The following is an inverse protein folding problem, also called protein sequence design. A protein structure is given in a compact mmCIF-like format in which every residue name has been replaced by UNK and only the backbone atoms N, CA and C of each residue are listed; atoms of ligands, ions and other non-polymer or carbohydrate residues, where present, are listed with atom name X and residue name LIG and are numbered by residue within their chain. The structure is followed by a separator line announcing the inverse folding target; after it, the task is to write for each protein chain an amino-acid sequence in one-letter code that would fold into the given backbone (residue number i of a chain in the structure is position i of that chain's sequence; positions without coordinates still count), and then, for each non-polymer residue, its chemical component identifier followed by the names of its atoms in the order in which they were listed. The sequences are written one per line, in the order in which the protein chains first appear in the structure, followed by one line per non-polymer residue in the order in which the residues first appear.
data_IF_217528131149
#
_entry.id   IF_217528131149
#
_cell.length_a   1.000
_cell.length_b   1.000
_cell.length_c   1.000
_cell.angle_alpha   90.00
_cell.angle_beta   90.00
_cell.angle_gamma   90.00
#
_symmetry.space_group_name_H-M   'P 1'
#
loop_
_entity.id
_entity.type
_entity.pdbx_description
1 polymer ?
#
# COMPACT_ATOMS: atom_id res chain seq x y z
N UNK A 1 -20.66 20.11 -18.25
CA UNK A 1 -19.83 21.26 -16.89
C UNK A 1 -19.53 19.62 -15.73
N UNK A 2 -18.55 19.16 -16.29
CA UNK A 2 -18.58 17.94 -15.46
C UNK A 2 -17.82 18.66 -13.49
N UNK A 3 -18.84 17.93 -12.80
CA UNK A 3 -18.61 18.12 -11.72
C UNK A 3 -16.81 17.82 -11.07
N UNK A 4 -16.58 18.72 -10.16
CA UNK A 4 -15.21 17.97 -9.83
C UNK A 4 -15.40 16.61 -8.97
N UNK A 5 -14.18 15.71 -9.87
CA UNK A 5 -14.36 14.61 -8.62
C UNK A 5 -14.37 14.88 -7.07
N UNK A 6 -14.60 14.02 -6.35
CA UNK A 6 -15.19 13.93 -5.18
C UNK A 6 -13.65 13.69 -4.48
N UNK A 7 -12.94 14.71 -3.02
CA UNK A 7 -12.13 14.27 -2.47
C UNK A 7 -12.06 13.40 -1.55
N UNK A 8 -11.21 12.77 -0.89
CA UNK A 8 -11.33 11.49 0.36
C UNK A 8 -11.65 12.36 1.44
N UNK A 9 -11.68 13.91 1.75
CA UNK A 9 -11.77 14.36 3.01
C UNK A 9 -13.63 14.62 2.77
N UNK A 10 -13.97 15.24 2.19
CA UNK A 10 -15.58 14.67 1.65
C UNK A 10 -16.36 13.79 2.01
N UNK A 11 -15.30 12.73 1.21
CA UNK A 11 -15.99 11.20 1.38
C UNK A 11 -15.63 10.80 2.36
N UNK A 12 -14.90 11.19 2.65
CA UNK A 12 -14.34 10.67 4.42
C UNK A 12 -15.05 11.78 5.92
N UNK A 13 -15.92 12.81 5.32
CA UNK A 13 -16.20 13.57 6.46
C UNK A 13 -16.92 13.03 7.26
N UNK A 14 -17.72 12.03 7.20
CA UNK A 14 -18.57 11.01 8.30
C UNK A 14 -17.88 10.31 9.35
N UNK A 15 -16.85 10.21 8.69
CA UNK A 15 -16.20 8.76 9.13
C UNK A 15 -14.74 9.83 10.50
N UNK A 16 -14.95 9.09 11.80
CA UNK A 16 -14.17 9.94 12.98
C UNK A 16 -13.01 9.63 12.27
N UNK A 17 -11.83 10.82 12.99
CA UNK A 17 -10.43 10.37 12.48
C UNK A 17 -10.01 9.26 13.32
N UNK A 18 -10.51 9.02 14.32
CA UNK A 18 -10.29 7.57 15.60
C UNK A 18 -10.28 6.33 14.85
N UNK A 19 -12.07 6.40 14.07
CA UNK A 19 -12.13 5.45 13.52
C UNK A 19 -11.32 4.98 12.54
N UNK A 20 -11.21 5.75 11.48
CA UNK A 20 -10.02 5.59 10.48
C UNK A 20 -8.36 5.12 10.80
N UNK A 21 -8.16 4.77 11.73
CA UNK A 21 -6.70 4.93 12.37
C UNK A 21 -6.93 3.62 13.08
N UNK A 22 -7.89 3.48 13.68
CA UNK A 22 -8.75 1.85 13.90
C UNK A 22 -8.55 0.93 13.00
N UNK A 23 -9.24 1.76 11.73
CA UNK A 23 -9.83 0.72 10.39
C UNK A 23 -7.88 0.73 9.66
N UNK A 24 -7.28 1.86 9.68
CA UNK A 24 -5.94 1.42 9.49
C UNK A 24 -5.25 0.28 9.99
N UNK A 25 -5.14 0.77 11.08
CA UNK A 25 -4.13 -0.74 12.29
C UNK A 25 -5.19 -2.21 11.88
N UNK A 26 -6.39 -2.16 11.62
CA UNK A 26 -6.91 -3.64 11.55
C UNK A 26 -6.91 -4.06 10.09
N UNK A 27 -6.69 -3.34 9.13
CA UNK A 27 -6.47 -3.71 8.02
C UNK A 27 -5.04 -3.80 7.32
N UNK A 28 -4.13 -3.01 8.15
CA UNK A 28 -2.98 -3.46 8.46
C UNK A 28 -2.39 -5.27 9.40
N UNK A 29 -3.18 -5.61 9.89
CA UNK A 29 -2.76 -6.17 10.92
C UNK A 29 -3.81 -7.64 9.96
N UNK A 30 -5.12 -6.95 9.35
CA UNK A 30 -5.70 -8.56 8.99
C UNK A 30 -5.24 -9.26 7.72
N UNK A 31 -5.14 -8.21 6.64
CA UNK A 31 -4.74 -8.62 5.53
C UNK A 31 -3.31 -8.82 5.25
N UNK A 32 -1.99 -8.36 5.33
CA UNK A 32 -1.12 -8.69 4.90
C UNK A 32 -0.35 -9.83 5.79
N UNK A 33 -0.58 -9.15 7.47
CA UNK A 33 -0.08 -10.57 8.46
C UNK A 33 -1.06 -11.53 8.80
N UNK A 34 -2.36 -11.72 8.42
CA UNK A 34 -3.74 -12.74 8.10
C UNK A 34 -3.26 -13.26 6.95
N UNK A 35 -3.12 -12.81 6.13
CA UNK A 35 -3.23 -13.74 5.02
C UNK A 35 -1.91 -14.44 4.14
N UNK A 36 -0.68 -13.90 4.84
CA UNK A 36 0.80 -14.77 4.84
C UNK A 36 1.31 -15.70 5.88
N UNK A 37 0.48 -15.24 6.58
CA UNK A 37 0.62 -16.71 7.80
C UNK A 37 -0.74 -17.33 7.70
N UNK A 38 -1.73 -17.00 7.28
CA UNK A 38 -2.58 -18.40 6.44
C UNK A 38 -1.71 -18.94 5.44
N UNK A 39 -1.42 -18.48 4.57
CA UNK A 39 -0.50 -19.02 3.59
C UNK A 39 0.63 -19.91 3.87
N UNK A 40 1.19 -19.50 4.79
CA UNK A 40 2.81 -20.03 5.41
C UNK A 40 1.57 -21.50 6.20
N UNK A 41 1.02 -21.52 6.93
CA UNK A 41 0.35 -22.52 7.65
C UNK A 41 -0.02 -23.33 6.65
N UNK A 42 -1.42 -22.74 5.85
CA UNK A 42 -1.02 -23.99 4.67
C UNK A 42 -0.45 -24.52 3.80
N UNK A 43 0.50 -24.02 3.36
CA UNK A 43 2.02 -24.57 2.84
C UNK A 43 2.48 -25.83 3.73
N UNK A 44 2.52 -25.45 5.16
CA UNK A 44 3.40 -26.32 5.94
C UNK A 44 2.67 -27.36 6.52
N UNK A 45 1.19 -27.10 6.38
CA UNK A 45 0.03 -28.38 6.97
C UNK A 45 -0.67 -29.00 5.81
N UNK A 46 -0.65 -28.85 4.51
CA UNK A 46 -0.93 -29.27 3.68
C UNK A 46 -0.03 -29.97 2.52
N UNK A 47 1.58 -29.38 2.46
CA UNK A 47 2.48 -29.84 1.87
C UNK A 47 3.58 -30.53 2.35
N UNK A 48 4.28 -30.01 2.98
CA UNK A 48 4.98 -30.72 4.01
C UNK A 48 5.49 -29.75 5.38
N UNK A 49 6.32 -30.02 6.18
CA UNK A 49 6.45 -29.35 7.44
C UNK A 49 8.47 -28.42 7.25
N UNK A 50 8.67 -29.25 6.14
CA UNK A 50 10.26 -29.14 5.66
C UNK A 50 10.08 -28.06 4.15
N UNK A 51 8.42 -27.45 3.61
CA UNK A 51 8.55 -26.98 2.38
C UNK A 51 9.19 -25.85 2.35
N UNK A 52 9.36 -25.23 3.21
CA UNK A 52 10.51 -23.74 3.44
C UNK A 52 11.37 -24.42 3.55
N UNK A 53 11.88 -25.10 4.08
CA UNK A 53 12.98 -25.46 4.81
C UNK A 53 14.26 -26.17 3.59
N UNK A 54 13.12 -27.06 2.38
CA UNK A 54 14.25 -27.41 1.55
C UNK A 54 14.46 -26.36 0.20
N UNK A 55 14.08 -25.16 0.19
CA UNK A 55 14.55 -24.20 -1.23
C UNK A 55 14.11 -23.06 -0.06
N UNK A 56 15.63 -22.05 0.03
CA UNK A 56 15.72 -21.12 0.86
C UNK A 56 14.76 -19.97 0.40
N UNK A 57 14.49 -19.25 -0.97
CA UNK A 57 14.07 -18.48 -1.39
C UNK A 57 12.63 -18.60 -1.64
N UNK A 58 11.67 -19.33 -1.07
CA UNK A 58 10.41 -19.57 -1.00
C UNK A 58 10.14 -18.78 0.38
N UNK A 59 10.48 -18.79 1.11
CA UNK A 59 9.86 -17.86 2.40
C UNK A 59 10.19 -16.61 2.20
N UNK A 60 11.40 -16.06 1.52
CA UNK A 60 11.99 -14.55 1.24
C UNK A 60 10.55 -14.29 0.19
N UNK A 61 10.21 -15.07 -0.91
CA UNK A 61 9.06 -14.94 -1.72
C UNK A 61 7.67 -14.53 -1.21
N UNK A 62 7.35 -15.42 -0.18
CA UNK A 62 6.16 -15.24 0.54
C UNK A 62 6.25 -13.86 1.49
N UNK A 63 7.42 -13.72 1.70
CA UNK A 63 7.34 -12.73 2.65
C UNK A 63 7.45 -11.04 1.76
N UNK A 64 7.83 -11.12 0.95
CA UNK A 64 8.11 -9.91 0.00
C UNK A 64 6.95 -9.77 -0.74
N UNK A 65 5.83 -10.70 -0.88
CA UNK A 65 4.67 -10.75 -1.18
C UNK A 65 3.68 -9.69 -0.28
N UNK A 66 3.71 -10.37 0.83
CA UNK A 66 2.92 -9.88 2.34
C UNK A 66 3.66 -8.69 2.72
N UNK A 67 4.80 -8.04 1.77
CA UNK A 67 5.45 -6.46 2.39
C UNK A 67 4.59 -5.83 1.26
N UNK A 68 4.79 -6.18 0.04
CA UNK A 68 3.67 -5.28 -1.03
C UNK A 68 2.04 -5.59 -0.60
N UNK A 69 1.37 -5.87 0.08
CA UNK A 69 0.56 -5.74 0.17
C UNK A 69 0.28 -5.26 1.65
N UNK A 70 1.07 -5.03 2.72
CA UNK A 70 1.44 -4.12 3.62
C UNK A 70 1.56 -2.73 2.61
N UNK A 71 2.50 -2.53 2.41
CA UNK A 71 2.56 -1.44 1.22
C UNK A 71 1.51 -0.64 0.93
N UNK A 72 1.07 -1.73 0.07
CA UNK A 72 -0.37 -0.96 -0.42
C UNK A 72 -1.03 -0.28 0.34
N UNK A 73 -2.01 -1.26 1.64
CA UNK A 73 -2.83 -0.47 2.60
C UNK A 73 -2.17 0.66 3.65
N UNK A 74 -1.11 0.74 3.65
CA UNK A 74 -0.04 1.59 4.33
C UNK A 74 -0.40 2.65 3.30
N UNK A 75 -0.41 3.05 1.96
CA UNK A 75 -0.40 4.26 0.99
C UNK A 75 -2.00 4.64 1.23
N UNK A 76 -2.89 3.37 0.94
CA UNK A 76 -4.27 3.88 0.89
C UNK A 76 -4.40 4.21 2.80
N UNK A 77 -4.50 4.27 3.60
CA UNK A 77 -4.26 4.67 5.02
C UNK A 77 -3.78 5.95 5.47
N UNK A 78 -2.50 6.31 4.79
CA UNK A 78 -1.63 7.32 4.74
C UNK A 78 -2.59 8.55 3.77
N UNK A 79 -3.10 8.24 2.71
CA UNK A 79 -3.91 9.28 1.66
C UNK A 79 -5.10 9.49 2.37
N UNK A 80 -6.20 8.32 3.25
CA UNK A 80 -7.29 8.73 3.74
C UNK A 80 -6.98 9.51 5.52
N UNK A 81 -5.57 9.20 5.60
CA UNK A 81 -5.69 10.28 7.21
C UNK A 81 -4.91 11.53 7.04
N UNK A 82 -4.09 11.63 5.83
CA UNK A 82 -3.30 13.06 5.86
C UNK A 82 -3.80 13.31 4.74
N UNK A 83 -4.05 12.69 3.94
CA UNK A 83 -4.69 13.97 2.23
C UNK A 83 -5.65 13.85 1.97
N UNK A 84 -6.52 14.68 2.67
CA UNK A 84 -7.81 15.15 2.76
C UNK A 84 -8.32 15.52 0.92
N UNK A 85 -7.03 16.15 0.59
CA UNK A 85 -7.57 16.70 -0.78
C UNK A 85 -7.21 15.46 -1.87
N UNK A 86 -6.44 14.41 -1.90
CA UNK A 86 -6.72 13.45 -2.68
C UNK A 86 -8.16 12.93 -3.41
N UNK A 87 -8.06 13.05 -4.91
CA UNK A 87 -9.25 12.81 -5.31
C UNK A 87 -9.27 11.07 -5.50
N UNK A 88 -10.81 10.55 -4.97
CA UNK A 88 -10.81 9.25 -4.35
C UNK A 88 -10.95 8.46 -5.53
N UNK A 89 -10.64 9.00 -6.80
CA UNK A 89 -10.35 8.47 -7.85
C UNK A 89 -8.90 7.37 -8.31
N UNK A 90 -7.84 8.89 -7.77
CA UNK A 90 -6.59 8.26 -7.44
C UNK A 90 -6.73 6.34 -6.23
N UNK A 91 -7.02 6.75 -5.19
CA UNK A 91 -7.26 5.83 -4.17
C UNK A 91 -8.13 4.77 -4.72
N UNK A 92 -8.84 4.74 -5.82
CA UNK A 92 -9.96 3.83 -6.24
C UNK A 92 -8.99 3.19 -7.31
N UNK A 93 -8.40 3.94 -8.23
CA UNK A 93 -7.40 3.30 -9.06
C UNK A 93 -6.51 2.15 -8.20
N UNK A 94 -5.21 2.97 -7.35
CA UNK A 94 -4.76 2.31 -6.47
C UNK A 94 -5.37 0.83 -6.35
N UNK A 95 -6.66 1.06 -5.64
CA UNK A 95 -7.04 -0.84 -5.19
C UNK A 95 -7.71 -1.22 -6.18
N UNK A 96 -8.10 -0.92 -7.46
CA UNK A 96 -8.32 -1.89 -8.30
C UNK A 96 -7.02 -2.65 -9.34
N UNK A 97 -6.28 -1.47 -9.65
CA UNK A 97 -5.12 -2.09 -10.59
C UNK A 97 -3.59 -2.64 -9.72
N UNK A 98 -4.02 -2.06 -8.36
CA UNK A 98 -2.33 -2.06 -7.68
C UNK A 98 -2.71 -3.33 -6.31
N UNK A 99 -4.22 -3.12 -6.10
CA UNK A 99 -4.50 -4.51 -5.09
C UNK A 99 -5.18 -5.31 -6.10
N UNK A 100 -6.27 -5.28 -6.52
CA UNK A 100 -6.89 -6.30 -7.69
C UNK A 100 -5.95 -6.71 -8.70
N UNK A 101 -5.72 -6.06 -9.66
CA UNK A 101 -4.89 -6.28 -11.15
C UNK A 101 -3.42 -6.97 -10.94
N UNK A 102 -2.48 -6.03 -10.23
CA UNK A 102 -1.09 -6.59 -9.78
C UNK A 102 -0.84 -7.71 -8.53
N UNK A 103 -1.79 -6.82 -7.15
CA UNK A 103 -1.52 -7.86 -6.02
C UNK A 103 -2.00 -9.26 -6.42
N UNK A 104 -3.51 -9.55 -6.34
CA UNK A 104 -3.35 -10.57 -7.06
C UNK A 104 -4.24 -11.18 -8.13
N UNK A 105 -4.10 -10.31 -8.91
CA UNK A 105 -3.79 -10.98 -10.22
C UNK A 105 -2.30 -11.70 -10.69
N UNK A 106 -1.90 -10.45 -10.98
CA UNK A 106 -0.29 -10.79 -11.30
C UNK A 106 0.68 -11.85 -10.17
N UNK A 107 0.54 -10.78 -8.70
CA UNK A 107 1.58 -11.54 -7.81
C UNK A 107 1.08 -12.67 -7.32
N UNK A 108 -0.33 -12.68 -6.90
CA UNK A 108 -0.86 -13.18 -6.37
C UNK A 108 -1.15 -15.15 -6.84
N UNK A 109 -1.75 -14.86 -8.61
CA UNK A 109 -1.20 -16.13 -9.38
C UNK A 109 0.10 -16.75 -9.60
N UNK A 110 1.06 -15.89 -9.93
CA UNK A 110 2.48 -16.06 -10.02
C UNK A 110 3.21 -16.82 -8.42
N UNK A 111 2.14 -16.19 -7.42
CA UNK A 111 2.89 -16.85 -6.05
C UNK A 111 1.88 -18.60 -5.86
N UNK A 112 0.99 -18.33 -6.00
CA UNK A 112 0.16 -20.01 -6.36
C UNK A 112 0.99 -20.87 -7.26
N UNK A 113 0.84 -20.36 -8.65
CA UNK A 113 1.84 -21.29 -9.28
C UNK A 113 3.00 -21.90 -8.58
N UNK A 114 3.79 -20.61 -8.34
CA UNK A 114 5.32 -21.46 -8.14
C UNK A 114 5.41 -22.02 -6.70
N UNK A 115 4.48 -22.11 -6.05
CA UNK A 115 4.05 -22.83 -4.64
C UNK A 115 3.48 -23.79 -4.69
N UNK A 116 2.69 -24.28 -5.84
CA UNK A 116 1.64 -25.23 -6.21
C UNK A 116 2.34 -26.11 -7.33
N UNK A 117 3.11 -26.12 -7.87
CA UNK A 117 4.09 -26.49 -8.14
C UNK A 117 5.58 -27.09 -8.05
N UNK A 118 5.55 -26.48 -6.70
CA UNK A 118 6.44 -26.82 -5.90
C UNK A 118 8.13 -26.57 -6.62
N UNK A 119 7.94 -25.23 -7.15
CA UNK A 119 9.25 -25.05 -7.92
C UNK A 119 10.46 -24.76 -7.01
N UNK A 120 11.27 -25.65 -7.24
CA UNK A 120 12.63 -25.66 -6.78
C UNK A 120 14.04 -24.93 -6.82
N UNK A 121 14.00 -24.61 -8.20
CA UNK A 121 14.78 -23.75 -9.24
C UNK A 121 15.06 -22.10 -9.13
N UNK A 122 16.17 -21.88 -8.13
CA UNK A 122 16.82 -20.78 -7.54
C UNK A 122 16.49 -19.37 -8.22
N UNK A 123 16.83 -19.51 -10.00
CA UNK A 123 17.24 -18.72 -10.59
C UNK A 123 15.24 -17.97 -11.06
N UNK A 124 14.22 -19.13 -10.86
CA UNK A 124 13.15 -18.73 -11.15
C UNK A 124 12.56 -18.10 -9.97
N UNK A 125 12.88 -18.39 -8.91
CA UNK A 125 12.40 -17.73 -7.57
C UNK A 125 13.07 -16.89 -7.21
N UNK A 126 13.94 -16.58 -7.40
CA UNK A 126 14.86 -15.24 -7.59
C UNK A 126 14.03 -14.04 -8.71
N UNK A 127 14.13 -14.54 -9.69
CA UNK A 127 12.73 -13.74 -10.48
C UNK A 127 12.07 -12.99 -10.16
N UNK A 128 10.96 -14.19 -9.62
CA UNK A 128 9.76 -13.93 -8.84
C UNK A 128 9.72 -12.99 -8.07
N UNK A 129 10.83 -13.04 -6.81
CA UNK A 129 11.31 -12.55 -5.46
C UNK A 129 11.85 -10.85 -6.43
N UNK A 130 12.68 -10.93 -6.78
CA UNK A 130 12.73 -9.38 -7.76
C UNK A 130 11.39 -8.93 -8.40
N UNK A 131 10.47 -9.06 -9.33
CA UNK A 131 9.16 -8.53 -9.69
C UNK A 131 8.79 -8.04 -8.25
N UNK A 132 8.50 -8.89 -7.25
CA UNK A 132 7.79 -8.57 -6.31
C UNK A 132 8.40 -7.10 -5.72
N UNK A 133 9.81 -6.94 -5.66
CA UNK A 133 10.91 -6.28 -5.00
C UNK A 133 10.33 -4.93 -6.22
N UNK A 134 10.39 -4.91 -7.22
CA UNK A 134 10.35 -3.81 -8.09
C UNK A 134 8.90 -3.23 -8.09
N UNK A 135 7.71 -3.81 -7.69
CA UNK A 135 6.61 -3.53 -7.52
C UNK A 135 6.18 -2.97 -6.60
N UNK A 136 6.97 -3.15 -5.53
CA UNK A 136 7.03 -2.61 -3.62
C UNK A 136 7.65 -1.10 -4.22
N UNK A 137 8.81 -1.35 -4.92
CA UNK A 137 9.65 0.00 -5.52
C UNK A 137 8.85 1.02 -6.10
N UNK A 138 8.15 0.23 -6.91
CA UNK A 138 7.14 1.49 -7.73
C UNK A 138 6.00 1.77 -6.73
N UNK A 139 5.47 1.25 -5.69
CA UNK A 139 4.59 1.49 -5.00
C UNK A 139 5.15 2.72 -4.18
N UNK A 140 6.06 2.69 -3.55
CA UNK A 140 6.81 3.08 -3.12
C UNK A 140 6.95 4.92 -3.62
N UNK A 141 7.58 4.92 -5.13
CA UNK A 141 8.20 5.68 -5.03
C UNK A 141 6.64 6.74 -5.61
N UNK A 142 5.49 5.78 -6.09
CA UNK A 142 4.00 6.64 -6.15
C UNK A 142 3.69 6.94 -4.58
N UNK A 143 3.87 6.54 -3.70
CA UNK A 143 3.36 7.02 -2.42
C UNK A 143 4.19 8.32 -2.29
N UNK A 144 5.85 8.25 -2.48
CA UNK A 144 6.51 10.15 -2.06
C UNK A 144 5.27 10.69 -3.40
N UNK A 145 5.46 10.22 -4.59
CA UNK A 145 4.94 11.33 -5.51
C UNK A 145 3.59 11.92 -4.94
N UNK A 146 2.74 11.01 -4.24
CA UNK A 146 1.52 11.13 -3.50
C UNK A 146 1.44 12.16 -2.58
N UNK A 147 2.27 11.85 -1.52
CA UNK A 147 2.79 12.89 -0.60
C UNK A 147 3.35 14.19 -1.00
N UNK A 148 4.65 14.29 -2.35
CA UNK A 148 5.27 15.62 -2.49
C UNK A 148 3.63 16.59 -3.45
N UNK A 149 2.92 15.68 -3.70
CA UNK A 149 1.63 16.33 -5.01
C UNK A 149 0.78 16.82 -3.99
N UNK A 150 -0.21 16.27 -3.06
CA UNK A 150 -0.66 16.77 -2.06
C UNK A 150 -0.32 17.40 -0.54
N UNK A 151 0.35 17.08 -0.47
CA UNK A 151 1.62 17.31 1.27
C UNK A 151 2.01 19.07 0.58
N UNK A 152 2.47 19.17 -0.35
CA UNK A 152 2.79 20.18 -0.83
C UNK A 152 2.26 21.46 -0.80
N UNK A 153 0.90 21.14 -1.02
CA UNK A 153 -0.22 22.68 -1.48
C UNK A 153 -0.75 22.97 0.07
N UNK A 154 -0.36 22.07 1.25
CA UNK A 154 -0.51 22.33 2.98
C UNK A 154 0.64 23.27 3.16
N UNK A 155 1.86 23.44 2.82
CA UNK A 155 2.86 24.28 3.04
C UNK A 155 2.33 25.81 2.50
N UNK A 156 1.72 25.40 1.28
CA UNK A 156 1.35 26.67 0.33
C UNK A 156 -0.14 27.63 0.63
N UNK A 157 -0.40 27.30 1.54
CA UNK A 157 -1.38 28.09 2.17
C UNK A 157 -1.18 28.48 3.92
N UNK A 158 -0.58 29.06 3.56
CA UNK A 158 -0.01 30.42 4.81
C UNK A 158 0.74 31.62 3.76
N UNK A 159 -0.52 31.99 4.01
CA UNK A 159 0.57 33.73 3.27
C UNK A 159 0.88 34.17 4.38
N UNK A 160 2.09 34.63 3.90
CA UNK A 160 3.14 35.51 4.89
C UNK A 160 2.09 36.86 5.12
N UNK A 161 1.70 36.49 6.71
CA UNK A 161 0.69 37.44 7.34
C UNK A 161 1.94 37.85 8.60
N UNK A 162 2.68 37.99 8.52
CA UNK A 162 3.64 39.25 9.46
C UNK A 162 4.52 39.79 8.57
N UNK A 163 3.99 41.21 9.76
CA UNK A 163 4.79 42.56 9.39
C UNK A 163 4.54 43.47 8.12
N UNK A 164 3.45 44.25 8.70
CA UNK A 164 3.66 45.64 8.50
C UNK A 164 2.45 46.06 9.81
N UNK A 165 3.37 46.79 10.53
CA UNK A 165 2.19 47.13 11.65
C UNK A 165 1.78 48.69 10.72
N UNK A 166 1.19 49.91 11.33
CA UNK A 166 0.88 50.73 10.88
C UNK A 166 1.71 51.89 12.00
N UNK A 167 2.11 52.49 10.34
CA UNK A 167 3.13 54.03 11.70
C UNK A 167 2.08 54.91 12.14
N UNK A 168 1.59 55.20 13.47
CA UNK A 168 1.36 56.21 14.21
C UNK A 168 1.97 57.39 14.08
N UNK A 169 1.50 58.49 13.28
CA UNK A 169 1.95 59.90 13.42
C UNK A 169 2.65 60.33 14.47
N UNK A 170 3.62 61.12 14.70
CA UNK A 170 3.24 62.29 15.73
C UNK A 170 3.40 63.42 14.79
#
# INVERSE_FOLDING_TARGET
MATPAPTLGESLAHVTRTERWVMAVFAQLFCPVGMTSSLIYSCIHEISPSFFSSVPWRLPLVLSYGAYMSVLFLIESYAELFLPRTPVTVIEKLRLVGGWGVGIGVLGLMLSAVLGAAVEDSRVLAACTFLVAVSIAGLVVFWVLLACMYGSLESSTVPAATAQLPRVPI
#
